data_IF_750759774103
#
_entry.id   IF_750759774103
#
_cell.length_a   1.000
_cell.length_b   1.000
_cell.length_c   1.000
_cell.angle_alpha   90.00
_cell.angle_beta   90.00
_cell.angle_gamma   90.00
#
_symmetry.space_group_name_H-M   'P 1'
#
loop_
_entity.id
_entity.type
_entity.pdbx_description
1 polymer ?
#
# COMPACT_ATOMS: atom_id res chain seq x y z
N UNK A 1 1.19 -23.86 -3.39
CA UNK A 1 1.36 -22.39 -3.69
C UNK A 1 2.66 -22.39 -3.92
N UNK A 2 2.85 -21.52 -5.10
CA UNK A 2 4.29 -20.77 -5.73
C UNK A 2 4.56 -19.59 -4.95
N UNK A 3 5.85 -19.16 -4.73
CA UNK A 3 5.64 -17.50 -4.00
C UNK A 3 5.11 -16.32 -5.10
N UNK A 4 4.88 -15.99 -4.21
CA UNK A 4 3.72 -14.29 -4.83
C UNK A 4 5.05 -13.92 -5.04
N UNK A 5 4.69 -12.77 -6.28
CA UNK A 5 6.02 -11.98 -6.46
C UNK A 5 4.93 -10.85 -7.14
N UNK A 6 5.61 -9.82 -7.28
CA UNK A 6 5.13 -8.44 -8.30
C UNK A 6 4.31 -8.72 -10.02
N UNK A 7 5.25 -9.98 -10.17
CA UNK A 7 5.38 -10.28 -11.47
C UNK A 7 3.66 -11.60 -11.90
N UNK A 8 3.62 -11.86 -10.46
CA UNK A 8 2.42 -12.96 -10.43
C UNK A 8 0.94 -12.23 -10.10
N UNK A 9 1.37 -10.82 -9.72
CA UNK A 9 0.48 -9.92 -9.39
C UNK A 9 -0.36 -9.09 -10.60
N UNK A 10 0.77 -9.00 -11.53
CA UNK A 10 0.67 -8.08 -12.67
C UNK A 10 -0.24 -9.38 -13.66
N UNK A 11 0.57 -10.47 -13.60
CA UNK A 11 -0.60 -11.68 -14.64
C UNK A 11 -1.69 -11.83 -14.15
N UNK A 12 -2.23 -12.10 -12.83
CA UNK A 12 -3.43 -11.91 -12.59
C UNK A 12 -4.43 -10.95 -13.23
N UNK A 13 -3.88 -9.60 -12.39
CA UNK A 13 -4.70 -8.12 -13.38
C UNK A 13 -4.32 -8.42 -14.91
N UNK A 14 -3.46 -8.91 -15.84
CA UNK A 14 -3.77 -8.84 -16.75
C UNK A 14 -4.74 -10.20 -17.39
N UNK A 15 -5.02 -11.48 -16.45
CA UNK A 15 -5.94 -11.91 -16.90
C UNK A 15 -7.46 -11.94 -16.05
N UNK A 16 -7.32 -10.50 -15.43
CA UNK A 16 -9.09 -10.12 -15.06
C UNK A 16 -9.09 -11.07 -13.86
N UNK A 17 -8.55 -12.02 -13.04
CA UNK A 17 -8.15 -12.79 -11.99
C UNK A 17 -7.48 -11.78 -10.52
N UNK A 18 -8.85 -12.52 -9.62
CA UNK A 18 -9.26 -11.22 -8.35
C UNK A 18 -7.74 -12.23 -7.62
N UNK A 19 -7.23 -11.69 -6.52
CA UNK A 19 -6.54 -11.73 -5.26
C UNK A 19 -6.97 -11.66 -4.34
N UNK A 20 -6.50 -11.91 -3.01
CA UNK A 20 -7.03 -11.32 -1.80
C UNK A 20 -5.75 -10.74 -1.21
N UNK A 21 -5.90 -9.75 -0.27
CA UNK A 21 -4.70 -8.86 0.55
C UNK A 21 -5.48 -8.74 1.74
N UNK A 22 -5.51 -9.33 2.77
CA UNK A 22 -5.73 -9.40 4.18
C UNK A 22 -4.51 -8.33 4.92
N UNK A 23 -4.40 -7.28 6.30
CA UNK A 23 -4.16 -7.01 6.72
C UNK A 23 -3.59 -8.11 8.44
N UNK A 24 -2.38 -8.11 8.53
CA UNK A 24 -1.74 -8.69 9.73
C UNK A 24 -0.61 -7.80 9.94
N UNK A 25 0.17 -8.53 11.38
CA UNK A 25 1.30 -7.84 11.61
C UNK A 25 1.93 -8.61 12.73
N UNK A 26 1.70 -9.78 12.91
CA UNK A 26 2.44 -10.96 13.74
C UNK A 26 2.70 -12.39 12.88
N UNK A 27 3.48 -13.00 13.31
CA UNK A 27 4.06 -13.97 12.88
C UNK A 27 3.20 -15.29 12.64
N UNK A 28 2.23 -15.31 13.75
CA UNK A 28 1.40 -15.98 13.91
C UNK A 28 -0.33 -15.84 12.86
N UNK A 29 -0.65 -14.79 12.86
CA UNK A 29 -1.37 -14.47 11.53
C UNK A 29 -0.82 -14.53 10.72
N UNK A 30 0.29 -14.39 10.11
CA UNK A 30 1.04 -14.63 8.99
C UNK A 30 1.26 -15.77 8.40
N UNK A 31 1.44 -16.84 9.16
CA UNK A 31 0.99 -18.52 9.18
C UNK A 31 0.07 -19.07 8.56
N UNK A 32 -0.57 -18.50 9.03
CA UNK A 32 -2.81 -18.61 9.14
C UNK A 32 -2.84 -18.24 7.74
N UNK A 33 -2.22 -16.78 6.96
CA UNK A 33 -3.06 -16.18 6.38
C UNK A 33 -2.44 -17.22 5.09
N UNK A 34 -1.03 -17.16 5.09
CA UNK A 34 -0.65 -18.88 4.38
C UNK A 34 -1.28 -20.08 4.31
N UNK A 35 -1.47 -20.22 5.35
CA UNK A 35 -2.33 -21.59 5.37
C UNK A 35 -3.77 -21.91 4.52
N UNK A 36 -4.13 -20.92 4.92
CA UNK A 36 -5.85 -20.01 3.77
C UNK A 36 -5.37 -19.50 2.58
N UNK A 37 -3.96 -19.94 1.83
CA UNK A 37 -3.81 -19.48 0.58
C UNK A 37 -4.10 -17.62 -0.20
N UNK A 38 -3.85 -16.88 0.71
CA UNK A 38 -3.99 -15.47 0.64
C UNK A 38 -2.85 -15.09 -0.06
N UNK A 39 -2.94 -14.69 -1.09
CA UNK A 39 -1.83 -13.85 -2.24
C UNK A 39 -0.80 -12.57 -1.39
N UNK A 40 -1.20 -12.02 -0.50
CA UNK A 40 -0.76 -10.81 -0.05
C UNK A 40 -0.86 -10.72 1.21
N UNK A 41 0.06 -9.88 1.63
CA UNK A 41 -0.24 -9.41 2.92
C UNK A 41 -0.17 -7.94 3.49
N UNK A 42 -0.77 -6.80 3.98
CA UNK A 42 -0.45 -5.54 4.40
C UNK A 42 -0.08 -5.70 5.63
N UNK A 43 1.33 -5.21 5.91
CA UNK A 43 1.72 -4.63 6.89
C UNK A 43 1.17 -2.95 7.47
N UNK A 44 0.14 -2.94 7.38
CA UNK A 44 -0.32 -1.11 7.64
C UNK A 44 -0.23 -0.78 8.70
N UNK A 45 0.41 0.78 9.05
CA UNK A 45 0.07 1.54 9.70
C UNK A 45 -1.05 1.81 10.76
N UNK A 46 -2.04 1.08 10.11
CA UNK A 46 -3.27 0.89 10.94
C UNK A 46 -3.35 -0.08 12.28
N UNK A 47 -2.02 -0.50 12.19
CA UNK A 47 -1.31 -1.32 13.79
C UNK A 47 -1.61 -0.21 14.84
N UNK A 48 -1.32 1.00 14.39
CA UNK A 48 -1.60 1.51 15.49
C UNK A 48 -3.12 1.84 15.99
N UNK A 49 -4.23 1.91 15.17
CA UNK A 49 -5.20 1.39 15.72
C UNK A 49 -5.94 0.30 16.82
N UNK A 50 -5.42 -0.91 15.37
CA UNK A 50 -5.73 -1.81 15.57
C UNK A 50 -4.87 -2.95 16.98
N UNK A 51 -3.79 -2.72 17.12
CA UNK A 51 -2.51 -3.22 17.99
C UNK A 51 -2.52 -2.17 19.22
N UNK A 52 -2.08 -1.10 18.78
CA UNK A 52 -1.24 -0.19 19.94
C UNK A 52 -2.26 0.60 20.58
N UNK A 53 -3.66 0.69 20.30
CA UNK A 53 -4.76 1.01 20.58
C UNK A 53 -5.19 2.43 20.20
N UNK A 54 -4.30 3.05 19.07
CA UNK A 54 -4.13 4.87 18.91
C UNK A 54 -5.54 4.90 18.37
N UNK A 55 -6.12 6.60 18.34
CA UNK A 55 -7.39 6.96 17.64
C UNK A 55 -6.96 6.96 16.19
N UNK A 56 -5.85 7.04 15.47
CA UNK A 56 -5.44 7.24 14.43
C UNK A 56 -3.91 6.29 13.90
N UNK A 57 -3.81 6.82 12.83
CA UNK A 57 -2.73 5.86 12.25
C UNK A 57 -1.30 6.82 12.35
N UNK A 58 -1.78 7.69 13.05
CA UNK A 58 -0.61 9.10 12.79
C UNK A 58 0.99 8.72 13.67
N UNK A 59 0.66 8.31 15.10
CA UNK A 59 1.62 7.83 15.58
C UNK A 59 2.39 6.98 15.71
N UNK A 60 2.06 6.20 14.78
CA UNK A 60 3.32 4.76 13.73
C UNK A 60 4.25 5.70 13.91
N UNK A 61 5.66 4.70 14.45
CA UNK A 61 6.53 5.10 13.73
C UNK A 61 7.27 4.32 12.24
N UNK A 62 8.50 4.70 11.80
CA UNK A 62 8.85 3.49 10.99
C UNK A 62 9.53 2.43 11.21
N UNK A 63 10.35 2.96 13.06
CA UNK A 63 10.44 1.20 14.13
C UNK A 63 9.35 0.50 14.05
N UNK A 64 8.38 0.76 14.47
CA UNK A 64 6.95 0.16 14.54
C UNK A 64 6.69 -0.84 13.38
N UNK A 65 7.06 -0.24 11.86
CA UNK A 65 6.66 -1.10 11.34
C UNK A 65 7.67 -1.82 10.48
N UNK A 66 8.92 -1.17 10.20
CA UNK A 66 9.91 -2.50 10.26
C UNK A 66 9.66 -3.50 11.35
N UNK A 67 9.54 -3.42 12.76
CA UNK A 67 9.41 -4.31 13.89
C UNK A 67 8.11 -5.47 13.32
N UNK A 68 7.24 -5.22 12.89
CA UNK A 68 5.89 -5.77 12.51
C UNK A 68 6.15 -6.66 11.01
N UNK A 69 7.06 -5.73 10.23
CA UNK A 69 7.42 -6.55 8.66
C UNK A 69 8.30 -7.62 9.29
N UNK A 70 9.17 -7.41 10.00
CA UNK A 70 9.81 -8.48 10.17
C UNK A 70 9.22 -9.82 10.76
N UNK A 71 8.35 -9.21 12.09
CA UNK A 71 7.69 -10.20 12.20
C UNK A 71 6.96 -11.50 11.16
N UNK A 72 5.93 -10.51 10.34
CA UNK A 72 5.47 -11.23 9.19
C UNK A 72 6.03 -11.98 8.26
N UNK A 73 7.82 -11.51 7.75
CA UNK A 73 8.84 -11.55 7.42
C UNK A 73 8.78 -13.26 8.03
N UNK A 74 8.95 -13.17 9.10
CA UNK A 74 9.59 -14.70 9.60
C UNK A 74 8.53 -16.24 9.88
N UNK A 75 7.14 -15.28 9.53
CA UNK A 75 6.03 -16.27 9.79
C UNK A 75 5.27 -16.91 8.77
N UNK A 76 5.51 -16.03 7.36
CA UNK A 76 5.29 -16.68 6.18
C UNK A 76 6.12 -16.96 5.18
N UNK A 77 6.52 -17.28 3.59
CA UNK A 77 6.98 -17.19 2.46
C UNK A 77 6.51 -17.42 1.67
N UNK A 78 5.15 -17.67 1.20
CA UNK A 78 4.61 -17.58 0.14
C UNK A 78 3.72 -16.11 -0.11
N UNK A 79 3.34 -15.41 0.67
CA UNK A 79 2.43 -14.52 0.49
C UNK A 79 3.76 -13.33 -0.20
N UNK A 80 3.08 -12.63 -0.72
CA UNK A 80 4.13 -11.07 -1.06
C UNK A 80 3.65 -10.37 -0.04
N UNK A 81 4.32 -9.89 0.82
CA UNK A 81 4.31 -8.58 1.85
C UNK A 81 4.37 -7.49 1.55
N UNK A 82 3.38 -6.34 1.50
CA UNK A 82 3.41 -5.13 1.41
C UNK A 82 3.32 -3.99 2.76
N UNK A 83 4.90 -3.19 3.16
CA UNK A 83 5.22 -2.52 4.12
C UNK A 83 4.72 -1.28 3.80
N UNK A 84 3.80 -0.49 4.34
CA UNK A 84 2.96 0.73 4.67
C UNK A 84 4.24 1.87 5.55
N UNK A 85 4.95 3.01 4.41
CA UNK A 85 5.34 4.10 5.35
C UNK A 85 4.75 4.93 5.80
N UNK A 86 4.93 5.23 7.17
CA UNK A 86 3.80 5.90 7.91
C UNK A 86 3.74 7.06 7.91
N UNK A 87 2.78 7.96 8.93
CA UNK A 87 2.43 9.19 8.14
C UNK A 87 4.11 10.05 8.69
N UNK A 88 4.77 11.02 8.02
CA UNK A 88 5.43 11.64 8.23
C UNK A 88 6.59 11.22 7.75
N UNK A 89 6.94 9.54 7.33
CA UNK A 89 7.93 9.24 6.88
C UNK A 89 8.56 9.27 5.65
N UNK A 90 7.88 9.70 4.94
CA UNK A 90 8.03 10.25 3.13
C UNK A 90 8.35 11.57 2.85
N UNK A 91 8.41 12.09 3.56
CA UNK A 91 8.39 13.74 2.95
C UNK A 91 9.14 14.39 2.55
N UNK A 92 10.46 13.71 2.05
CA UNK A 92 11.97 14.29 1.74
C UNK A 92 12.22 13.17 0.64
N UNK A 93 12.71 13.06 -0.73
CA UNK A 93 12.95 12.07 -1.01
C UNK A 93 13.85 11.54 -0.40
N UNK A 94 15.16 11.71 0.30
CA UNK A 94 16.17 11.22 1.03
C UNK A 94 15.70 10.35 2.02
N UNK A 95 14.65 10.77 3.27
CA UNK A 95 13.95 10.23 4.03
C UNK A 95 13.15 8.88 3.67
N UNK A 96 12.15 9.00 2.55
CA UNK A 96 11.37 8.01 1.73
C UNK A 96 12.35 6.96 1.05
N UNK A 97 13.36 6.88 0.60
CA UNK A 97 14.43 5.75 -0.12
C UNK A 97 14.80 5.41 1.32
N UNK A 98 15.36 6.10 2.05
CA UNK A 98 16.05 5.67 3.79
C UNK A 98 14.70 4.62 4.23
N UNK A 99 14.33 5.12 4.08
CA UNK A 99 12.82 4.27 5.17
C UNK A 99 12.56 3.06 4.25
N UNK A 100 11.56 3.34 2.72
CA UNK A 100 11.66 1.81 2.04
C UNK A 100 12.84 1.01 1.88
N UNK A 101 13.77 1.48 1.98
CA UNK A 101 14.97 0.21 2.03
C UNK A 101 14.47 -0.24 3.52
N UNK A 102 14.39 0.51 4.30
CA UNK A 102 14.31 -0.43 6.11
C UNK A 102 13.27 -1.10 5.99
N UNK A 103 12.19 -0.80 5.40
CA UNK A 103 11.25 -1.71 5.28
C UNK A 103 11.53 -3.03 3.70
N UNK A 104 12.00 -2.72 3.17
CA UNK A 104 12.53 -4.12 2.31
C UNK A 104 13.56 -4.84 3.31
N UNK A 105 14.39 -4.37 3.40
CA UNK A 105 15.79 -5.05 4.20
C UNK A 105 15.12 -5.81 5.63
N UNK A 106 13.57 -5.23 5.93
CA UNK A 106 12.79 -6.08 7.15
C UNK A 106 11.92 -7.68 6.58
N UNK A 107 11.57 -7.71 5.47
CA UNK A 107 11.47 -8.62 4.33
C UNK A 107 10.14 -8.02 3.38
N UNK A 108 9.69 -6.87 3.76
CA UNK A 108 8.49 -6.49 2.46
C UNK A 108 9.24 -6.86 1.14
N UNK A 109 8.59 -7.27 0.05
CA UNK A 109 8.48 -7.27 -1.05
C UNK A 109 8.34 -6.24 -1.85
N UNK A 110 7.43 -4.88 -1.30
CA UNK A 110 6.78 -4.10 -1.85
C UNK A 110 6.71 -2.72 -0.91
N UNK A 111 6.58 -1.33 -1.04
CA UNK A 111 6.80 -0.28 -0.17
C UNK A 111 4.75 -0.23 -0.58
N UNK A 112 4.09 0.60 0.52
CA UNK A 112 2.85 1.25 0.01
C UNK A 112 3.33 2.64 0.59
N UNK A 113 2.54 3.61 0.37
CA UNK A 113 2.42 5.15 0.43
C UNK A 113 1.58 5.85 0.11
N UNK A 114 0.93 6.93 1.05
CA UNK A 114 -0.58 7.56 0.71
C UNK A 114 0.35 9.12 0.06
N UNK A 115 -0.80 9.34 -1.15
CA UNK A 115 -0.88 10.68 -2.05
C UNK A 115 -0.34 10.10 -3.81
N UNK A 116 -1.02 11.16 -4.18
CA UNK A 116 -0.72 11.42 -5.33
C UNK A 116 0.33 11.92 -6.23
N UNK A 117 0.07 12.99 -7.26
CA UNK A 117 0.85 13.41 -8.17
C UNK A 117 2.39 13.89 -7.42
N UNK A 118 2.38 14.43 -6.22
CA UNK A 118 3.50 14.80 -5.54
C UNK A 118 4.58 14.16 -5.09
N UNK A 119 3.72 12.23 -5.02
CA UNK A 119 4.88 11.54 -4.80
C UNK A 119 5.62 10.78 -5.57
N UNK A 120 5.67 11.58 -7.00
CA UNK A 120 6.13 10.95 -8.31
C UNK A 120 7.43 10.91 -8.34
N UNK A 121 8.33 12.04 -7.87
CA UNK A 121 9.69 11.53 -7.62
C UNK A 121 10.50 10.51 -6.44
N UNK A 122 9.96 10.72 -5.63
CA UNK A 122 10.17 9.61 -4.43
C UNK A 122 9.78 7.98 -5.77
N UNK A 123 8.76 7.91 -5.99
CA UNK A 123 8.21 6.57 -6.69
C UNK A 123 9.04 6.63 -7.25
N UNK A 124 9.24 7.22 -8.45
CA UNK A 124 10.16 6.91 -9.75
C UNK A 124 11.76 6.67 -8.99
N UNK A 125 12.13 7.22 -8.01
CA UNK A 125 13.65 6.85 -7.36
C UNK A 125 13.33 5.68 -6.82
N UNK A 126 12.57 5.61 -6.36
CA UNK A 126 12.26 4.16 -5.40
C UNK A 126 12.36 2.70 -6.57
N UNK A 127 11.28 2.98 -7.97
CA UNK A 127 11.15 1.87 -8.56
C UNK A 127 12.84 1.69 -8.97
N UNK A 128 13.45 2.75 -9.46
CA UNK A 128 14.55 3.07 -10.30
C UNK A 128 16.22 2.47 -9.31
N UNK A 129 15.74 2.09 -8.38
CA UNK A 129 16.63 1.59 -7.53
C UNK A 129 15.95 -0.27 -7.00
N UNK A 130 14.91 -0.49 -7.79
CA UNK A 130 14.15 -2.00 -7.76
C UNK A 130 13.53 -1.89 -6.28
N UNK A 131 13.13 -0.68 -5.87
CA UNK A 131 12.38 -0.82 -4.54
C UNK A 131 10.69 -0.76 -5.45
N UNK A 132 9.72 -1.89 -5.35
CA UNK A 132 8.24 -1.56 -5.67
C UNK A 132 7.05 -0.84 -5.14
N UNK A 133 6.53 -0.37 -5.93
CA UNK A 133 5.70 0.57 -4.96
C UNK A 133 4.24 0.37 -5.26
N UNK A 134 3.28 0.42 -4.11
CA UNK A 134 1.81 0.53 -3.97
C UNK A 134 1.70 2.06 -3.34
N UNK A 135 0.71 2.64 -4.44
CA UNK A 135 0.08 4.13 -4.47
C UNK A 135 -1.17 3.74 -3.71
N UNK A 136 -1.15 4.78 -2.25
CA UNK A 136 -2.50 4.66 -2.11
C UNK A 136 -3.23 6.25 -2.07
N UNK A 137 -4.64 5.96 -3.07
CA UNK A 137 -5.13 7.18 -3.47
C UNK A 137 -6.83 7.15 -2.71
N UNK A 138 -7.39 8.27 -2.70
CA UNK A 138 -8.70 8.40 -2.11
C UNK A 138 -8.99 8.77 -0.23
N UNK A 139 -9.48 7.61 0.16
CA UNK A 139 -9.06 8.09 1.54
C UNK A 139 -8.03 7.36 2.08
N UNK A 140 -7.04 8.33 2.43
CA UNK A 140 -6.22 7.88 3.04
C UNK A 140 -5.68 8.23 4.71
N UNK A 141 -5.61 7.19 5.12
CA UNK A 141 -5.91 7.67 6.71
C UNK A 141 -4.56 8.45 7.13
N UNK A 142 -3.87 9.02 6.69
CA UNK A 142 -2.76 9.80 7.18
C UNK A 142 -2.99 11.08 7.12
N UNK A 143 -3.94 11.43 6.34
CA UNK A 143 -4.90 12.55 5.60
C UNK A 143 -5.87 13.02 6.96
N UNK A 144 -6.35 11.81 7.98
CA UNK A 144 -7.73 12.26 8.35
C UNK A 144 -7.64 13.57 8.84
N UNK A 145 -7.00 14.17 9.64
CA UNK A 145 -6.83 15.86 10.12
C UNK A 145 -7.54 16.62 8.36
N UNK A 146 -6.83 16.49 7.99
CA UNK A 146 -7.03 17.35 6.43
C UNK A 146 -8.53 17.09 6.26
N UNK A 147 -8.63 15.71 6.45
CA UNK A 147 -10.46 15.27 5.58
C UNK A 147 -11.26 15.94 6.95
N UNK A 148 -11.28 15.88 7.88
CA UNK A 148 -12.01 16.52 9.20
C UNK A 148 -12.71 14.83 9.58
N UNK A 149 -11.72 13.92 9.75
CA UNK A 149 -12.49 12.60 9.67
C UNK A 149 -12.18 11.54 8.63
N UNK A 150 -12.53 9.90 8.90
CA UNK A 150 -12.74 9.12 7.93
C UNK A 150 -13.51 9.27 6.67
N UNK A 151 -13.78 9.95 6.35
CA UNK A 151 -14.95 10.60 5.12
C UNK A 151 -14.44 10.13 3.73
N UNK A 152 -15.27 9.30 3.16
CA UNK A 152 -15.16 8.82 1.71
C UNK A 152 -14.97 10.21 0.63
N UNK A 153 -13.55 9.79 -0.28
CA UNK A 153 -13.27 10.49 -0.77
C UNK A 153 -14.02 11.10 -2.21
N UNK A 154 -13.78 11.90 -3.38
CA UNK A 154 -14.31 11.37 -4.88
C UNK A 154 -15.59 11.78 -4.88
N UNK A 155 -16.18 12.25 -3.96
CA UNK A 155 -18.27 12.28 -3.46
C UNK A 155 -18.95 13.38 -4.68
N UNK A 156 -18.12 14.38 -5.18
CA UNK A 156 -18.25 15.30 -5.78
C UNK A 156 -17.50 15.11 -7.13
N UNK A 157 -17.31 15.98 -8.56
CA UNK A 157 -17.08 15.72 -9.87
C UNK A 157 -15.46 16.54 -9.50
N UNK A 158 -15.10 17.31 -8.76
CA UNK A 158 -13.95 18.00 -8.92
C UNK A 158 -12.80 17.15 -8.26
N UNK A 159 -13.85 16.40 -7.05
CA UNK A 159 -12.52 15.54 -6.24
C UNK A 159 -12.54 14.17 -6.52
N UNK A 160 -13.27 13.67 -7.55
CA UNK A 160 -13.12 12.31 -8.48
C UNK A 160 -12.00 12.98 -9.46
N UNK A 161 -11.99 14.27 -10.36
CA UNK A 161 -11.06 13.90 -11.36
C UNK A 161 -9.49 13.81 -10.78
N UNK A 162 -10.17 14.83 -9.61
CA UNK A 162 -8.31 15.32 -8.95
C UNK A 162 -7.62 13.78 -9.34
N UNK A 163 -8.17 13.02 -7.90
CA UNK A 163 -8.12 11.58 -8.05
C UNK A 163 -7.57 10.75 -9.32
N UNK A 164 -8.65 11.06 -10.09
CA UNK A 164 -8.19 10.33 -11.45
C UNK A 164 -7.01 11.14 -12.17
N UNK A 165 -6.70 12.39 -12.23
CA UNK A 165 -5.12 12.64 -12.58
C UNK A 165 -4.03 12.33 -11.49
N UNK A 166 -4.29 12.45 -10.37
CA UNK A 166 -3.10 11.34 -9.72
C UNK A 166 -3.84 10.32 -10.42
N UNK A 167 -3.85 9.12 -10.39
CA UNK A 167 -4.25 7.97 -10.80
C UNK A 167 -3.36 7.95 -12.18
N UNK A 168 -3.41 8.63 -12.86
CA UNK A 168 -2.96 8.89 -14.56
C UNK A 168 -1.77 9.52 -14.32
N UNK A 169 -1.40 10.40 -13.69
CA UNK A 169 0.10 10.89 -13.29
C UNK A 169 0.78 9.61 -13.02
N UNK A 170 0.69 8.78 -11.44
CA UNK A 170 1.33 7.51 -11.44
C UNK A 170 1.51 6.68 -12.60
N UNK A 171 0.13 6.35 -12.93
CA UNK A 171 0.07 5.53 -14.39
C UNK A 171 1.27 5.74 -15.38
N UNK A 172 1.52 7.18 -15.72
CA UNK A 172 2.53 7.51 -16.82
C UNK A 172 3.76 7.34 -16.69
N UNK A 173 4.28 6.87 -15.65
CA UNK A 173 5.85 6.56 -15.20
C UNK A 173 6.01 5.18 -15.32
N UNK A 174 5.03 4.57 -15.87
CA UNK A 174 5.35 2.76 -16.89
C UNK A 174 5.62 1.82 -15.03
N UNK A 175 5.32 2.54 -14.11
CA UNK A 175 5.92 1.79 -12.58
C UNK A 175 4.87 0.97 -12.18
N UNK A 176 4.84 -0.10 -12.26
CA UNK A 176 4.26 -1.58 -11.48
C UNK A 176 3.55 -1.01 -10.07
N UNK A 177 3.11 0.26 -10.31
CA UNK A 177 1.92 1.33 -9.29
C UNK A 177 0.82 0.57 -9.01
N UNK A 178 0.62 -0.14 -8.09
CA UNK A 178 -0.82 -0.86 -7.62
C UNK A 178 -1.31 0.16 -7.05
N UNK A 179 -3.07 0.36 -7.60
CA UNK A 179 -3.45 1.66 -6.61
C UNK A 179 -4.43 1.16 -5.94
N UNK A 180 -4.28 1.91 -4.55
CA UNK A 180 -5.80 1.28 -2.84
C UNK A 180 -6.58 2.56 -3.46
N UNK A 181 -7.86 2.00 -3.44
CA UNK A 181 -8.36 3.34 -3.43
C UNK A 181 -10.10 3.06 -2.71
N UNK A 182 -9.92 3.80 -1.35
CA UNK A 182 -11.19 3.75 -0.83
C UNK A 182 -12.61 4.87 -1.23
N UNK A 183 -13.34 5.10 -2.67
CA UNK A 183 -14.06 5.74 -3.13
C UNK A 183 -15.23 5.76 -4.03
N UNK A 184 -16.51 6.13 -4.67
CA UNK A 184 -17.17 4.59 -5.35
C UNK A 184 -17.10 4.65 -6.40
N UNK A 185 -17.33 3.29 -6.62
CA UNK A 185 -16.37 2.12 -7.56
C UNK A 185 -17.21 2.97 -9.20
N UNK A 186 -17.96 3.28 -9.33
CA UNK A 186 -18.91 3.68 -10.07
C UNK A 186 -18.14 4.75 -10.92
N UNK A 187 -17.20 5.61 -9.99
CA UNK A 187 -16.39 6.95 -11.33
C UNK A 187 -15.34 6.88 -12.15
N UNK A 188 -15.34 5.24 -11.40
CA UNK A 188 -13.53 5.04 -12.29
C UNK A 188 -14.30 4.44 -13.44
N UNK A 189 -13.52 4.74 -14.48
CA UNK A 189 -13.52 3.84 -16.07
C UNK A 189 -12.89 2.56 -15.89
N UNK A 190 -13.52 1.84 -16.28
CA UNK A 190 -12.93 0.28 -16.34
C UNK A 190 -11.61 0.07 -16.24
N UNK A 191 -10.92 0.61 -17.53
CA UNK A 191 -9.26 0.72 -17.12
C UNK A 191 -8.86 1.02 -15.74
N UNK A 192 -9.52 1.93 -15.19
CA UNK A 192 -8.94 2.07 -13.66
C UNK A 192 -9.38 1.59 -12.91
N UNK A 193 -10.73 0.55 -13.00
CA UNK A 193 -10.87 0.05 -11.73
C UNK A 193 -10.13 -1.14 -11.24
N UNK A 194 -9.42 -1.20 -9.95
CA UNK A 194 -8.73 -1.66 -9.12
C UNK A 194 -9.01 -3.10 -9.75
N UNK A 195 -8.86 -3.91 -10.13
CA UNK A 195 -8.84 -4.87 -10.21
C UNK A 195 -8.72 -5.72 -8.53
N UNK A 196 -8.83 -5.08 -7.68
CA UNK A 196 -8.25 -5.65 -6.27
C UNK A 196 -9.07 -5.11 -5.45
N UNK A 197 -9.08 -5.87 -4.45
CA UNK A 197 -9.19 -5.50 -3.22
C UNK A 197 -11.37 -4.99 -3.15
N UNK A 198 -11.79 -6.21 -3.05
CA UNK A 198 -12.62 -6.12 -1.86
C UNK A 198 -12.91 -7.12 -1.04
#
# INVERSE_FOLDING_TARGET
MSKVTVTTLQAHKAAGEKFAVLAAYDATFAGLIEEAGVEVILVGDSLGMVLQGHSSTLPVTIDDMVYHTACISRGCHLPLIIGDLPFGSYSTLEQTLTNAAALMRAGANMVKLEGGEWLLESITAMAERGIPVCAHLGLTPQSVNAFGGFKVQGRNTDQAAAILEDANALKRQGLPCWYWSVFPQNWLPKSLRPSLFQ
#
